data_IF_992294721819
#
_entry.id   IF_992294721819
#
_cell.length_a   1.000
_cell.length_b   1.000
_cell.length_c   1.000
_cell.angle_alpha   90.00
_cell.angle_beta   90.00
_cell.angle_gamma   90.00
#
_symmetry.space_group_name_H-M   'P 1'
#
loop_
_entity.id
_entity.type
_entity.pdbx_description
1 polymer ?
#
# COMPACT_ATOMS: atom_id res chain seq x y z
N UNK A 1 10.59 -16.79 -2.02
CA UNK A 1 10.63 -15.29 -2.24
C UNK A 1 11.36 -14.74 -1.25
N UNK A 2 12.78 -14.07 -1.00
CA UNK A 2 13.38 -13.69 0.01
C UNK A 2 13.13 -12.36 0.11
N UNK A 3 13.06 -11.47 1.71
CA UNK A 3 12.48 -10.34 1.22
C UNK A 3 13.80 -9.50 1.21
N UNK A 4 15.00 -9.56 1.45
CA UNK A 4 15.89 -8.91 0.89
C UNK A 4 16.17 -8.73 -0.66
N UNK A 5 15.39 -9.56 -1.36
CA UNK A 5 15.54 -9.49 -2.97
C UNK A 5 14.55 -9.03 -3.84
N UNK A 6 13.06 -8.77 -2.79
CA UNK A 6 12.33 -7.96 -3.05
C UNK A 6 12.88 -6.54 -3.10
N UNK A 7 13.52 -6.19 -1.68
CA UNK A 7 13.82 -5.15 -1.39
C UNK A 7 14.78 -4.38 -2.03
N UNK A 8 15.68 -5.59 -2.44
CA UNK A 8 16.54 -4.79 -3.79
C UNK A 8 16.07 -4.48 -5.17
N UNK A 9 14.93 -5.92 -5.26
CA UNK A 9 14.44 -5.19 -6.30
C UNK A 9 13.65 -3.95 -6.62
N UNK A 10 12.61 -3.39 -5.14
CA UNK A 10 12.44 -2.42 -5.12
C UNK A 10 13.20 -0.96 -5.45
N UNK A 11 14.24 -1.30 -4.73
CA UNK A 11 15.06 -0.41 -4.69
C UNK A 11 16.33 -0.08 -6.24
N UNK A 12 15.67 -1.35 -7.35
CA UNK A 12 16.25 -1.38 -8.80
C UNK A 12 15.37 -0.19 -9.32
N UNK A 13 13.93 -0.67 -8.94
CA UNK A 13 13.22 0.71 -9.77
C UNK A 13 12.17 1.91 -9.16
N UNK A 14 12.25 2.05 -8.06
CA UNK A 14 11.52 3.39 -6.92
C UNK A 14 13.03 3.26 -6.03
N UNK A 15 13.32 4.64 -6.42
CA UNK A 15 14.53 5.44 -5.27
C UNK A 15 14.49 6.51 -4.21
N UNK A 16 13.31 7.66 -5.04
CA UNK A 16 12.48 8.49 -4.53
C UNK A 16 12.27 8.13 -3.00
N UNK A 17 12.22 8.96 -1.92
CA UNK A 17 12.08 8.52 -0.62
C UNK A 17 10.85 7.83 -0.70
N UNK A 18 9.90 9.26 -1.14
CA UNK A 18 8.48 8.71 -1.39
C UNK A 18 7.73 7.14 -1.23
N UNK A 19 8.14 7.04 -2.97
CA UNK A 19 8.15 5.70 -3.19
C UNK A 19 8.54 4.87 -2.57
N UNK A 20 9.89 5.11 -1.60
CA UNK A 20 10.31 3.66 -0.75
C UNK A 20 9.05 3.58 0.88
N UNK A 21 9.26 5.07 1.33
CA UNK A 21 8.53 5.30 2.30
C UNK A 21 6.70 4.26 2.12
N UNK A 22 6.23 4.54 1.18
CA UNK A 22 5.32 3.73 0.34
C UNK A 22 4.72 2.98 0.45
N UNK A 23 5.81 2.20 -0.25
CA UNK A 23 6.22 0.82 -0.23
C UNK A 23 6.21 -0.16 0.90
N UNK A 24 7.20 0.52 1.64
CA UNK A 24 7.45 0.09 3.67
C UNK A 24 6.06 0.14 3.87
N UNK A 25 5.31 1.18 3.99
CA UNK A 25 3.68 1.53 4.55
C UNK A 25 2.95 0.44 3.86
N UNK A 26 2.60 0.19 3.01
CA UNK A 26 1.92 -0.80 2.36
C UNK A 26 2.36 -2.17 2.98
N UNK A 27 3.56 -3.12 2.79
CA UNK A 27 4.28 -3.86 3.49
C UNK A 27 3.36 -4.12 4.57
N UNK A 28 4.07 -3.10 5.11
CA UNK A 28 3.27 -2.90 7.29
C UNK A 28 1.80 -3.17 7.12
N UNK A 29 0.81 -2.72 6.47
CA UNK A 29 0.12 -2.50 6.74
C UNK A 29 -0.49 -4.15 6.27
N UNK A 30 -0.35 -4.32 4.88
CA UNK A 30 -0.37 -5.77 4.44
C UNK A 30 -0.24 -6.65 5.53
N UNK A 31 1.10 -6.73 6.47
CA UNK A 31 1.50 -8.05 7.06
C UNK A 31 0.26 -7.80 8.51
N UNK A 32 -0.22 -6.32 8.81
CA UNK A 32 -0.97 -6.06 9.79
C UNK A 32 -2.21 -6.84 9.33
N UNK A 33 -3.00 -6.40 8.19
CA UNK A 33 -4.28 -6.95 8.35
C UNK A 33 -4.35 -8.61 7.95
N UNK A 34 -3.19 -9.22 7.68
CA UNK A 34 -2.98 -10.97 7.34
C UNK A 34 -3.39 -11.07 9.09
N UNK A 35 -2.68 -10.72 10.01
CA UNK A 35 -2.51 -11.17 11.67
C UNK A 35 -3.99 -10.89 11.47
N UNK A 36 -4.67 -9.93 11.73
CA UNK A 36 -5.88 -8.90 12.24
C UNK A 36 -7.42 -10.11 11.57
N UNK A 37 -6.79 -10.68 10.05
CA UNK A 37 -8.01 -11.42 9.61
C UNK A 37 -7.81 -12.83 9.64
N UNK A 38 -7.02 -13.19 10.12
CA UNK A 38 -6.26 -14.92 10.42
C UNK A 38 -6.13 -15.35 9.74
N UNK A 39 -4.98 -14.81 8.68
CA UNK A 39 -4.14 -15.32 7.56
C UNK A 39 -2.77 -15.30 7.87
N UNK A 40 -2.31 -14.88 9.33
CA UNK A 40 -1.09 -15.03 9.76
C UNK A 40 0.07 -15.68 9.11
N UNK A 41 -0.31 -17.07 9.19
CA UNK A 41 0.58 -18.25 8.40
C UNK A 41 1.11 -17.46 6.47
N UNK A 42 0.07 -16.79 5.93
CA UNK A 42 0.32 -16.25 4.95
C UNK A 42 0.71 -14.41 5.11
N UNK A 43 1.19 -14.21 5.99
CA UNK A 43 2.07 -12.69 6.25
C UNK A 43 2.74 -12.07 5.36
N UNK A 44 3.82 -13.26 5.26
CA UNK A 44 5.32 -12.81 4.54
C UNK A 44 4.81 -12.22 3.35
N UNK A 45 3.78 -13.65 2.62
CA UNK A 45 3.12 -13.54 1.52
C UNK A 45 2.42 -11.95 1.20
N UNK A 46 1.71 -12.13 2.09
CA UNK A 46 1.04 -10.17 1.97
C UNK A 46 2.15 -8.73 1.86
N UNK A 47 2.99 -9.21 2.71
CA UNK A 47 4.00 -8.35 3.26
C UNK A 47 4.47 -7.81 1.80
N UNK A 48 5.07 -8.62 1.11
CA UNK A 48 6.09 -8.71 0.09
C UNK A 48 5.35 -8.27 -0.72
N UNK A 49 4.03 -8.42 -1.61
CA UNK A 49 3.02 -8.29 -2.19
C UNK A 49 3.00 -6.75 -2.11
N UNK A 50 2.67 -6.53 -1.04
CA UNK A 50 2.29 -4.81 -0.63
C UNK A 50 3.76 -3.75 -0.73
N UNK A 51 4.88 -4.56 -0.82
CA UNK A 51 6.51 -4.22 -0.54
C UNK A 51 6.34 -3.52 -2.02
N UNK A 52 6.01 -4.79 -3.26
CA UNK A 52 5.93 -4.86 -4.60
C UNK A 52 5.07 -4.21 -5.45
N UNK A 53 3.82 -4.02 -5.04
CA UNK A 53 2.50 -3.55 -5.80
C UNK A 53 2.92 -2.01 -6.72
N UNK A 54 3.70 -1.35 -6.12
CA UNK A 54 4.25 -0.59 -7.45
C UNK A 54 5.36 -0.42 -7.39
N UNK A 55 5.92 -1.56 -8.06
CA UNK A 55 7.35 -2.17 -8.31
C UNK A 55 7.78 -0.83 -9.88
N UNK A 56 6.55 -0.83 -10.83
CA UNK A 56 6.96 -0.29 -12.15
C UNK A 56 6.86 1.19 -11.62
N UNK A 57 6.31 1.83 -10.89
CA UNK A 57 5.59 3.14 -10.73
C UNK A 57 6.61 4.44 -11.10
N UNK A 58 7.49 4.55 -10.48
CA UNK A 58 8.57 5.20 -10.76
C UNK A 58 9.26 5.63 -12.06
N UNK A 59 9.70 4.38 -12.35
CA UNK A 59 10.63 4.11 -13.74
C UNK A 59 9.82 4.13 -14.74
N UNK A 60 8.35 3.69 -14.75
CA UNK A 60 7.54 3.11 -15.66
C UNK A 60 6.11 3.63 -15.70
N UNK A 61 5.90 5.06 -15.20
CA UNK A 61 4.70 5.08 -14.71
C UNK A 61 3.52 5.08 -15.63
N UNK A 62 3.62 5.15 -17.22
CA UNK A 62 2.43 5.21 -18.27
C UNK A 62 2.28 3.41 -18.09
N UNK A 63 3.10 2.88 -17.53
CA UNK A 63 3.16 1.32 -18.21
C UNK A 63 2.58 0.98 -16.48
N UNK A 64 2.56 1.61 -15.37
CA UNK A 64 1.93 0.49 -14.34
C UNK A 64 1.08 -0.29 -14.53
N UNK A 65 1.56 -1.23 -13.65
CA UNK A 65 1.02 -2.43 -13.32
C UNK A 65 0.96 -3.32 -14.83
N UNK A 66 1.59 -2.93 -16.00
CA UNK A 66 2.11 -3.78 -17.56
C UNK A 66 3.29 -3.80 -17.67
N UNK A 67 4.03 -3.06 -16.55
CA UNK A 67 5.50 -3.85 -16.55
C UNK A 67 5.87 -4.29 -15.28
N UNK A 68 5.23 -4.53 -14.62
CA UNK A 68 5.23 -5.36 -13.44
C UNK A 68 5.76 -6.63 -13.60
N UNK A 69 5.17 -7.17 -13.98
CA UNK A 69 5.01 -9.23 -14.69
C UNK A 69 6.74 -9.26 -15.27
N UNK A 70 6.80 -8.29 -15.95
CA UNK A 70 8.33 -8.38 -16.54
C UNK A 70 9.61 -7.77 -15.44
N UNK A 71 9.39 -7.19 -14.57
CA UNK A 71 10.36 -7.13 -13.56
C UNK A 71 9.82 -8.07 -12.45
N UNK A 72 8.98 -8.33 -12.06
CA UNK A 72 8.67 -9.41 -10.83
C UNK A 72 9.42 -10.41 -11.32
N UNK A 73 9.76 -11.27 -12.68
CA UNK A 73 10.36 -12.56 -13.19
C UNK A 73 11.78 -12.43 -12.80
N UNK A 74 12.39 -11.00 -12.49
CA UNK A 74 13.79 -11.03 -12.45
C UNK A 74 13.73 -11.57 -11.12
N UNK A 75 13.20 -11.71 -9.91
CA UNK A 75 13.31 -12.42 -8.75
C UNK A 75 12.45 -13.61 -8.55
N UNK A 76 12.34 -14.43 -9.43
CA UNK A 76 11.70 -15.71 -9.87
C UNK A 76 10.20 -15.78 -9.30
N UNK A 77 9.08 -14.46 -9.06
CA UNK A 77 8.04 -14.54 -8.94
C UNK A 77 6.98 -15.44 -9.86
N UNK A 78 5.94 -16.00 -9.05
CA UNK A 78 5.17 -16.58 -9.74
C UNK A 78 4.09 -16.11 -10.29
N UNK A 79 3.19 -16.72 -11.26
CA UNK A 79 2.19 -15.99 -11.50
C UNK A 79 0.74 -15.76 -10.26
N UNK A 80 1.04 -16.61 -9.44
CA UNK A 80 0.16 -16.32 -8.01
C UNK A 80 0.62 -14.62 -7.42
N UNK A 81 1.95 -14.78 -7.42
CA UNK A 81 2.28 -12.93 -7.04
C UNK A 81 2.06 -11.81 -7.76
N UNK A 82 2.36 -12.81 -9.23
CA UNK A 82 2.48 -11.52 -10.25
C UNK A 82 1.31 -10.86 -10.16
N UNK A 83 0.21 -11.90 -10.28
CA UNK A 83 -1.78 -11.17 -9.89
C UNK A 83 -1.80 -10.84 -8.64
N UNK A 84 -1.53 -10.69 -7.62
CA UNK A 84 -1.50 -10.59 -6.18
C UNK A 84 -0.99 -8.73 -6.30
N UNK A 85 0.46 -8.78 -7.14
CA UNK A 85 0.57 -7.59 -7.33
C UNK A 85 -0.57 -7.09 -8.30
N UNK A 86 -0.92 -7.15 -9.65
CA UNK A 86 -1.05 -5.93 -10.85
C UNK A 86 -3.11 -5.95 -10.59
N UNK A 87 -3.34 -7.02 -9.67
CA UNK A 87 -4.46 -6.64 -9.75
C UNK A 87 -5.67 -5.35 -8.20
N UNK A 88 -4.17 -4.65 -8.08
CA UNK A 88 -4.24 -3.51 -7.34
C UNK A 88 -4.51 -2.20 -7.83
N UNK A 89 -4.33 -2.19 -9.15
CA UNK A 89 -4.48 -1.30 -10.46
C UNK A 89 -5.70 -1.39 -11.18
N UNK A 90 -6.57 -2.30 -10.56
CA UNK A 90 -8.07 -3.17 -11.35
C UNK A 90 -8.81 -1.77 -11.44
N UNK A 91 -9.57 -1.62 -12.85
CA UNK A 91 -10.26 -0.45 -13.86
C UNK A 91 -9.76 0.64 -13.89
N UNK A 92 -8.32 0.84 -13.73
CA UNK A 92 -7.47 2.15 -13.46
C UNK A 92 -6.54 1.64 -14.82
N UNK A 93 -5.48 1.00 -14.76
CA UNK A 93 -4.48 0.56 -15.33
C UNK A 93 -4.34 -1.29 -15.65
N UNK A 94 -5.05 -1.30 -14.92
CA UNK A 94 -5.19 -2.98 -15.12
C UNK A 94 -6.79 -3.52 -15.35
N UNK A 95 -6.58 -4.90 -16.20
CA UNK A 95 -7.76 -5.80 -16.31
C UNK A 95 -7.82 -6.70 -15.05
N UNK A 96 -7.03 -6.92 -14.62
CA UNK A 96 -6.65 -8.44 -13.66
C UNK A 96 -7.77 -8.04 -12.26
N UNK A 97 -8.90 -8.69 -11.96
CA UNK A 97 -9.45 -8.00 -10.90
C UNK A 97 -9.07 -8.74 -9.51
N UNK A 98 -9.59 -8.32 -8.47
CA UNK A 98 -8.51 -8.57 -7.01
C UNK A 98 -9.67 -9.59 -6.49
N UNK A 99 -9.74 -11.11 -6.83
CA UNK A 99 -10.41 -12.04 -6.07
C UNK A 99 -10.57 -12.41 -5.12
N UNK A 100 -8.96 -12.65 -4.36
CA UNK A 100 -8.74 -13.29 -2.79
C UNK A 100 -9.33 -12.12 -1.96
N UNK A 101 -9.11 -12.93 -0.38
CA UNK A 101 -9.53 -11.54 0.61
C UNK A 101 -7.81 -10.36 0.94
N UNK A 102 -7.26 -10.80 0.41
CA UNK A 102 -5.50 -10.69 0.27
C UNK A 102 -5.46 -9.53 -0.33
N UNK A 103 -5.78 -9.61 -1.96
CA UNK A 103 -5.85 -8.38 -3.15
C UNK A 103 -7.03 -7.50 -2.92
N UNK A 104 -7.87 -7.96 -2.25
CA UNK A 104 -9.08 -7.09 -2.31
C UNK A 104 -8.68 -6.25 -0.93
N UNK A 105 -7.98 -6.79 0.02
CA UNK A 105 -6.83 -5.38 1.12
C UNK A 105 -6.29 -4.77 0.18
N UNK A 106 -5.10 -5.34 -0.45
CA UNK A 106 -4.18 -4.22 -1.10
C UNK A 106 -5.35 -3.26 -2.15
N UNK A 107 -5.86 -3.57 -3.31
CA UNK A 107 -6.60 -3.07 -3.70
C UNK A 107 -7.46 -1.98 -2.79
N UNK A 108 -8.23 -1.98 -1.31
CA UNK A 108 -8.95 -1.02 -0.63
C UNK A 108 -7.63 -0.30 0.28
N UNK A 109 -7.00 -0.90 0.41
CA UNK A 109 -5.86 0.01 1.81
C UNK A 109 -5.21 1.15 0.91
N UNK A 110 -4.34 0.80 -0.55
CA UNK A 110 -3.24 1.13 -0.68
C UNK A 110 -3.09 2.77 -0.96
N UNK A 111 -4.30 3.45 -1.66
CA UNK A 111 -4.83 4.56 -2.15
C UNK A 111 -5.26 5.44 -0.30
N UNK A 112 -5.53 4.70 0.38
CA UNK A 112 -5.70 5.06 1.73
C UNK A 112 -5.13 5.55 2.17
N UNK A 113 -3.81 4.38 2.25
CA UNK A 113 -2.69 4.44 3.02
C UNK A 113 -2.08 6.56 2.42
N UNK A 114 -1.54 6.48 1.43
CA UNK A 114 -1.07 7.29 1.06
C UNK A 114 -2.06 8.82 1.23
N UNK A 115 -3.38 8.92 1.06
CA UNK A 115 -4.52 9.65 2.08
C UNK A 115 -4.64 9.64 3.37
N UNK A 116 -4.07 9.04 4.02
CA UNK A 116 -3.71 9.17 5.45
C UNK A 116 -2.56 9.84 5.84
N UNK A 117 -1.63 9.45 4.80
CA UNK A 117 0.18 10.18 5.20
C UNK A 117 -0.40 11.71 5.19
N UNK A 118 -0.78 11.76 3.87
CA UNK A 118 -1.14 12.73 3.69
C UNK A 118 -1.65 13.74 4.52
N UNK A 119 -2.96 13.18 5.31
CA UNK A 119 -3.61 13.93 6.42
C UNK A 119 -2.94 13.79 7.77
N UNK A 120 -2.13 12.89 7.78
CA UNK A 120 -1.00 12.85 9.22
C UNK A 120 0.03 13.93 8.76
N UNK A 121 0.87 14.18 8.00
CA UNK A 121 1.80 15.29 7.39
C UNK A 121 0.96 16.59 7.81
N UNK A 122 -0.49 17.10 7.82
CA UNK A 122 -1.09 18.73 8.77
C UNK A 122 -1.17 18.59 9.89
N UNK A 123 -0.81 17.63 10.58
CA UNK A 123 -0.78 17.57 12.08
C UNK A 123 0.13 18.12 12.79
N UNK A 124 0.00 18.54 13.52
CA UNK A 124 1.43 18.76 14.34
C UNK A 124 2.42 17.87 14.82
N UNK A 125 1.80 16.81 15.46
CA UNK A 125 2.63 15.54 15.39
C UNK A 125 2.91 15.34 14.26
N UNK A 126 2.72 15.50 12.84
CA UNK A 126 3.16 14.79 11.87
C UNK A 126 3.08 13.32 11.76
N UNK A 127 1.89 12.63 12.37
CA UNK A 127 1.79 10.97 12.58
C UNK A 127 0.75 10.49 12.27
N UNK A 128 0.76 9.36 12.09
CA UNK A 128 -0.41 8.39 12.71
C UNK A 128 -0.69 8.38 13.68
N UNK A 129 -0.20 8.84 14.41
CA UNK A 129 -0.85 7.49 16.46
C UNK A 129 -1.45 8.76 17.31
N UNK A 130 -1.67 10.09 16.51
CA UNK A 130 -3.41 10.41 16.86
C UNK A 130 -3.99 10.47 15.80
N UNK A 131 -3.96 9.88 14.56
CA UNK A 131 -5.17 10.13 13.95
C UNK A 131 -6.48 9.58 14.56
N UNK A 132 -7.80 10.20 13.44
CA UNK A 132 -9.16 9.70 14.26
C UNK A 132 -9.48 9.35 12.89
N UNK A 133 -10.42 8.56 12.98
CA UNK A 133 -11.37 7.89 12.05
C UNK A 133 -12.69 9.07 11.62
N UNK A 134 -12.67 10.23 12.09
CA UNK A 134 -13.62 11.17 12.17
C UNK A 134 -12.75 12.01 11.53
N UNK A 135 -11.65 12.65 11.87
CA UNK A 135 -10.66 13.67 11.14
C UNK A 135 -10.41 12.79 9.75
N UNK A 136 -10.28 11.51 9.28
CA UNK A 136 -10.21 11.10 7.70
C UNK A 136 -10.85 10.97 7.22
N UNK A 137 -12.65 11.02 8.10
CA UNK A 137 -13.70 10.88 6.95
C UNK A 137 -13.64 12.87 6.61
N UNK A 138 -13.55 13.66 7.00
CA UNK A 138 -13.29 15.18 6.28
C UNK A 138 -12.13 15.22 5.37
N UNK A 139 -11.18 14.61 5.74
CA UNK A 139 -10.27 14.74 4.21
C UNK A 139 -10.43 13.80 3.26
N UNK A 140 -11.02 12.94 3.85
CA UNK A 140 -11.75 12.06 2.84
C UNK A 140 -12.82 12.31 1.73
N UNK A 141 -13.72 13.26 2.27
CA UNK A 141 -14.93 14.38 1.69
C UNK A 141 -14.53 15.09 0.69
N UNK A 142 -13.52 16.05 1.17
CA UNK A 142 -12.50 16.57 0.47
C UNK A 142 -11.78 16.25 -0.87
N UNK A 143 -12.24 16.48 -2.13
CA UNK A 143 -11.93 15.75 -2.96
C UNK A 143 -10.28 16.92 -3.73
N UNK A 144 -10.15 17.77 -3.09
CA UNK A 144 -8.73 18.63 -3.29
C UNK A 144 -7.83 17.90 -2.84
N UNK A 145 -8.26 17.41 -1.54
CA UNK A 145 -7.36 17.21 -0.81
C UNK A 145 -6.29 15.73 -0.92
N UNK A 146 -5.29 15.62 -1.27
CA UNK A 146 -4.64 14.33 -1.69
C UNK A 146 -5.21 13.82 -3.07
N UNK A 147 -5.68 14.84 -4.14
CA UNK A 147 -6.00 14.67 -5.32
C UNK A 147 -5.88 13.23 -5.93
N UNK A 148 -4.23 12.84 -5.74
CA UNK A 148 -4.04 11.68 -6.40
C UNK A 148 -4.39 10.45 -6.00
N UNK A 149 -5.09 10.52 -4.93
CA UNK A 149 -5.70 9.15 -4.38
C UNK A 149 -6.89 8.84 -4.55
N UNK A 150 -7.40 8.19 -5.38
CA UNK A 150 -9.13 8.10 -5.61
C UNK A 150 -10.08 7.18 -4.60
N UNK A 151 -10.88 8.24 -4.47
CA UNK A 151 -12.00 8.04 -3.55
C UNK A 151 -13.10 7.07 -3.85
N UNK A 152 -12.86 6.76 -5.82
CA UNK A 152 -14.13 5.71 -5.42
C UNK A 152 -13.22 4.12 -5.33
N UNK A 153 -11.94 3.95 -5.76
CA UNK A 153 -11.21 2.61 -5.85
C UNK A 153 -11.31 2.58 -4.19
N UNK A 154 -11.10 3.55 -3.03
CA UNK A 154 -11.33 3.39 -1.70
C UNK A 154 -12.64 2.85 -1.43
N UNK A 155 -14.10 3.66 -2.19
CA UNK A 155 -14.97 3.01 -1.81
C UNK A 155 -15.35 1.93 -2.51
N UNK A 156 -15.18 1.06 -3.53
CA UNK A 156 -15.31 -0.14 -4.01
C UNK A 156 -14.76 -1.05 -3.86
N UNK A 157 -13.17 -0.88 -3.01
CA UNK A 157 -12.38 -1.64 -2.18
C UNK A 157 -12.87 -1.61 -0.94
N UNK A 158 -13.72 -0.64 -0.16
CA UNK A 158 -14.64 -0.91 1.12
C UNK A 158 -15.85 -2.33 0.95
N UNK A 159 -16.87 -1.80 0.12
CA UNK A 159 -17.51 -2.60 -1.00
C UNK A 159 -17.38 -4.01 -0.70
N UNK A 160 -16.03 -4.05 -1.95
CA UNK A 160 -15.21 -5.77 -2.42
C UNK A 160 -15.04 -6.25 -0.68
N UNK A 161 -14.86 -6.10 -0.14
CA UNK A 161 -14.40 -6.04 1.43
C UNK A 161 -15.74 -6.82 2.50
N UNK A 162 -17.02 -5.99 1.61
CA UNK A 162 -18.13 -6.25 2.47
C UNK A 162 -18.10 -5.56 4.01
N UNK A 163 -17.43 -4.17 4.15
CA UNK A 163 -17.06 -3.39 4.83
C UNK A 163 -17.35 -2.04 4.84
N UNK A 164 -17.82 -1.71 5.74
CA UNK A 164 -18.44 -0.42 5.77
C UNK A 164 -16.89 0.92 6.07
N UNK A 165 -17.17 2.15 5.01
CA UNK A 165 -15.48 3.13 5.08
C UNK A 165 -15.01 2.82 6.55
N UNK A 166 -16.31 3.93 7.47
CA UNK A 166 -15.20 3.86 8.63
C UNK A 166 -14.31 2.91 9.37
N UNK A 167 -14.94 1.47 9.08
CA UNK A 167 -14.30 0.29 9.58
C UNK A 167 -13.52 -0.08 8.49
N UNK A 168 -13.02 0.45 7.39
CA UNK A 168 -11.51 0.15 6.27
C UNK A 168 -11.06 1.32 6.85
N UNK A 169 -11.11 2.31 7.28
CA UNK A 169 -10.02 3.77 7.67
C UNK A 169 -9.44 3.13 9.58
N UNK A 170 -10.48 2.80 10.36
CA UNK A 170 -10.07 2.52 11.65
C UNK A 170 -8.90 1.50 11.33
N UNK A 171 -9.31 0.01 10.46
CA UNK A 171 -8.09 -0.43 10.35
C UNK A 171 -6.81 0.04 9.63
N UNK A 172 -6.68 0.67 9.02
CA UNK A 172 -5.80 1.05 8.07
C UNK A 172 -5.21 2.02 8.82
N UNK A 173 -5.84 3.12 9.53
CA UNK A 173 -5.51 3.94 10.58
C UNK A 173 -4.04 2.54 11.09
N UNK A 174 -4.95 1.83 12.09
CA UNK A 174 -4.32 1.41 13.02
C UNK A 174 -3.41 0.43 13.03
N UNK A 175 -3.28 -0.04 11.41
CA UNK A 175 -2.12 -0.99 10.89
C UNK A 175 -0.96 0.39 10.42
N UNK A 176 -0.96 1.06 9.70
CA UNK A 176 -0.19 2.88 9.57
C UNK A 176 0.61 2.65 10.61
N UNK A 177 -0.10 2.68 12.14
CA UNK A 177 0.16 3.10 13.59
C UNK A 177 1.24 2.21 14.20
N UNK A 178 0.98 0.66 13.89
CA UNK A 178 1.75 -0.26 14.27
C UNK A 178 3.11 -0.77 13.41
N UNK A 179 3.22 0.20 12.12
CA UNK A 179 4.34 -0.06 11.15
C UNK A 179 4.92 1.00 10.94
N UNK A 180 4.76 2.41 11.51
CA UNK A 180 5.01 3.64 11.49
C UNK A 180 6.93 4.00 11.91
N UNK A 181 6.79 4.02 12.99
CA UNK A 181 8.09 3.48 13.48
C UNK A 181 9.21 2.76 12.26
N UNK A 182 8.93 1.25 12.34
CA UNK A 182 10.12 0.82 11.50
C UNK A 182 9.96 1.02 10.34
N UNK A 183 8.70 1.31 9.58
CA UNK A 183 8.73 2.37 8.53
C UNK A 183 9.79 3.38 8.02
N UNK A 184 9.48 4.43 9.25
CA UNK A 184 10.56 5.72 9.08
C UNK A 184 12.06 5.15 9.28
N UNK A 185 12.34 4.39 9.85
CA UNK A 185 13.58 3.77 10.50
C UNK A 185 14.28 3.25 9.38
N UNK A 186 13.58 2.35 8.62
CA UNK A 186 14.01 1.88 7.78
C UNK A 186 14.39 2.60 6.18
N UNK A 187 12.82 2.94 6.04
CA UNK A 187 13.17 4.38 4.91
C UNK A 187 14.36 5.51 5.29
N UNK A 188 14.54 5.75 6.29
CA UNK A 188 15.45 6.49 6.58
C UNK A 188 17.15 5.91 6.13
N UNK A 189 17.02 5.06 6.45
CA UNK A 189 18.44 3.71 6.25
C UNK A 189 18.73 3.79 4.84
N UNK A 190 17.54 3.79 4.21
CA UNK A 190 17.92 3.11 2.70
C UNK A 190 18.09 4.72 1.84
N UNK A 191 17.65 5.67 2.45
CA UNK A 191 17.44 6.94 1.97
C UNK A 191 18.31 8.01 1.97
N UNK A 192 18.42 7.97 3.62
CA UNK A 192 18.78 9.04 4.08
C UNK A 192 18.35 10.23 4.27
N UNK A 193 16.91 10.15 3.97
CA UNK A 193 15.65 11.12 4.18
C UNK A 193 15.05 10.85 4.84
N UNK A 194 14.50 11.95 6.57
CA UNK A 194 13.32 11.60 6.87
C UNK A 194 12.16 12.41 6.73
N UNK A 195 11.09 11.31 6.23
CA UNK A 195 10.27 11.67 5.92
C UNK A 195 9.54 11.37 7.33
#
# INVERSE_FOLDING_TARGET
>A
MDRQEALQLLRKYNGEPFHIMHALTVEGVMRWYARELGYGDEEDFWGLVGLLHDIDFEKYPEQHCKKAPELLKEIDADDRFIHAVVCHGYGLCSDVEPEHEMEKVLFASDELTGLIWAAAKMRPSKSTQDMEVKSLKKKFKDKSFAAGCSRDVIKVGAERLGWELPDLFEKTILAMRSCEESVRSECFALTGVRE
#
